data_IF_297044588894
#
_entry.id   IF_297044588894
#
_cell.length_a   1.000
_cell.length_b   1.000
_cell.length_c   1.000
_cell.angle_alpha   90.00
_cell.angle_beta   90.00
_cell.angle_gamma   90.00
#
_symmetry.space_group_name_H-M   'P 1'
#
loop_
_entity.id
_entity.type
_entity.pdbx_description
1 polymer ?
#
# COMPACT_ATOMS: atom_id res chain seq x y z
N UNK A 1 -17.55 -11.82 21.33
CA UNK A 1 -17.56 -10.89 20.42
C UNK A 1 -17.95 -10.81 18.75
N UNK A 2 -17.41 -11.70 18.44
CA UNK A 2 -17.78 -12.24 16.97
C UNK A 2 -19.40 -12.07 16.75
N UNK A 3 -20.12 -13.12 17.49
CA UNK A 3 -21.35 -13.02 17.08
C UNK A 3 -21.86 -11.34 17.13
N UNK A 4 -21.12 -10.69 18.31
CA UNK A 4 -22.11 -9.13 18.21
C UNK A 4 -21.76 -8.33 16.93
N UNK A 5 -20.63 -8.86 16.57
CA UNK A 5 -20.23 -8.69 14.94
C UNK A 5 -21.07 -8.62 13.84
N UNK A 6 -21.74 -10.06 13.75
CA UNK A 6 -22.25 -10.68 12.77
C UNK A 6 -23.55 -9.92 12.96
N UNK A 7 -24.05 -9.92 14.17
CA UNK A 7 -25.35 -9.50 14.55
C UNK A 7 -25.81 -8.06 14.04
N UNK A 8 -24.35 -7.57 13.88
CA UNK A 8 -24.26 -6.01 13.49
C UNK A 8 -24.26 -5.99 12.51
N UNK A 9 -23.69 -6.70 11.33
CA UNK A 9 -23.47 -6.58 10.37
C UNK A 9 -24.63 -7.09 9.73
N UNK A 10 -24.92 -7.96 10.03
CA UNK A 10 -26.78 -8.21 9.75
C UNK A 10 -27.70 -7.54 9.55
N UNK A 11 -27.45 -6.66 10.45
CA UNK A 11 -28.08 -5.58 11.25
C UNK A 11 -28.07 -4.22 10.10
N UNK A 12 -27.09 -4.37 9.97
CA UNK A 12 -26.45 -2.92 9.13
C UNK A 12 -26.71 -3.23 7.46
N UNK A 13 -26.19 -4.30 6.91
CA UNK A 13 -25.72 -4.49 5.32
C UNK A 13 -27.09 -5.88 4.88
N UNK A 14 -28.15 -6.04 5.63
CA UNK A 14 -28.94 -7.30 6.18
C UNK A 14 -28.15 -8.95 5.90
N UNK A 15 -29.07 -10.05 5.32
CA UNK A 15 -28.80 -11.05 5.76
C UNK A 15 -27.73 -11.71 4.42
N UNK A 16 -27.78 -10.53 3.51
CA UNK A 16 -26.93 -10.46 2.41
C UNK A 16 -25.19 -11.12 2.34
N UNK A 17 -24.53 -11.98 1.60
CA UNK A 17 -23.16 -12.29 1.91
C UNK A 17 -22.45 -10.57 1.50
N UNK A 18 -21.77 -10.21 2.18
CA UNK A 18 -20.77 -9.26 2.10
C UNK A 18 -19.60 -9.68 1.16
N UNK A 19 -20.01 -9.16 -0.24
CA UNK A 19 -18.79 -8.78 -1.23
C UNK A 19 -17.49 -8.33 -0.68
N UNK A 20 -16.52 -9.32 -0.12
CA UNK A 20 -15.62 -9.08 0.01
C UNK A 20 -14.59 -9.26 -1.19
N UNK A 21 -13.11 -7.92 -0.67
CA UNK A 21 -11.98 -7.81 -1.81
C UNK A 21 -10.75 -8.44 -0.40
N UNK A 22 -9.98 -9.10 -1.27
CA UNK A 22 -9.17 -9.66 -0.68
C UNK A 22 -7.31 -8.74 -1.09
N UNK A 23 -7.25 -8.00 -0.52
CA UNK A 23 -6.40 -7.64 -0.64
C UNK A 23 -5.00 -8.07 -0.79
N UNK A 24 -3.86 -8.50 -1.37
CA UNK A 24 -2.65 -8.81 -1.48
C UNK A 24 -1.66 -7.76 -2.18
N UNK A 25 -1.32 -6.70 -1.54
CA UNK A 25 -0.56 -5.65 -1.46
C UNK A 25 0.96 -5.71 -1.60
N UNK A 26 1.31 -5.97 -2.76
CA UNK A 26 2.52 -6.60 -3.30
C UNK A 26 3.97 -5.47 -2.64
N UNK A 27 4.94 -5.58 -3.30
CA UNK A 27 6.28 -5.34 -3.23
C UNK A 27 6.27 -3.72 -3.92
N UNK A 28 5.76 -2.49 -3.12
CA UNK A 28 5.34 -1.52 -4.01
C UNK A 28 7.14 -0.37 -3.60
N UNK A 29 7.18 0.09 -4.97
CA UNK A 29 8.19 1.35 -4.55
C UNK A 29 8.54 2.07 -3.07
N UNK A 30 7.11 2.39 -2.79
CA UNK A 30 7.50 3.02 -1.03
C UNK A 30 8.14 2.55 -0.01
N UNK A 31 7.91 1.03 0.13
CA UNK A 31 9.17 0.55 0.84
C UNK A 31 10.86 0.97 0.88
N UNK A 32 10.82 0.95 -0.54
CA UNK A 32 12.43 2.14 -0.38
C UNK A 32 12.74 3.49 0.12
N UNK A 33 11.01 3.96 0.54
CA UNK A 33 10.85 5.28 0.79
C UNK A 33 10.95 5.82 2.41
N UNK A 34 10.46 4.92 3.04
CA UNK A 34 10.62 4.57 4.39
C UNK A 34 11.53 4.88 5.39
N UNK A 35 12.30 5.41 6.29
CA UNK A 35 12.77 4.50 6.97
C UNK A 35 12.22 4.17 8.09
N UNK A 36 12.58 2.47 8.04
CA UNK A 36 11.91 1.50 8.68
C UNK A 36 12.68 1.15 10.33
N UNK A 37 11.26 1.36 11.08
CA UNK A 37 11.00 -0.19 12.13
C UNK A 37 10.06 -0.69 12.02
N UNK A 38 8.92 -0.08 11.38
CA UNK A 38 7.55 -1.13 11.28
C UNK A 38 7.45 -2.13 10.14
N UNK A 39 7.66 -3.55 10.70
CA UNK A 39 7.59 -4.77 9.93
C UNK A 39 6.29 -4.20 9.00
N UNK A 40 5.17 -3.49 9.24
CA UNK A 40 3.53 -3.65 8.35
C UNK A 40 4.33 -3.69 7.12
N UNK A 41 3.95 -4.78 6.58
CA UNK A 41 4.42 -4.94 4.61
C UNK A 41 3.20 -4.68 4.17
N UNK A 42 2.26 -2.98 4.32
CA UNK A 42 1.55 -2.02 3.46
C UNK A 42 1.85 -0.82 4.09
N UNK A 43 2.62 -0.02 2.63
CA UNK A 43 2.42 1.38 3.37
C UNK A 43 1.04 1.74 2.51
N UNK A 44 0.50 3.25 3.03
CA UNK A 44 -0.91 3.33 2.03
C UNK A 44 -0.85 3.35 0.80
N UNK A 45 -0.41 3.85 -0.01
CA UNK A 45 0.09 3.82 -1.51
C UNK A 45 0.30 2.77 -1.97
N UNK A 46 0.59 1.60 -1.67
CA UNK A 46 0.89 0.26 -2.57
C UNK A 46 -0.57 -0.17 -2.16
N UNK A 47 -1.11 -0.21 -0.74
CA UNK A 47 -2.18 -0.37 -0.55
C UNK A 47 -3.37 -0.04 -1.55
N UNK A 48 -3.39 0.81 -1.64
CA UNK A 48 -3.74 2.08 -2.51
C UNK A 48 -4.13 1.56 -3.67
N UNK A 49 -2.96 1.12 -4.64
CA UNK A 49 -2.44 0.80 -5.72
C UNK A 49 -3.22 -0.71 -6.25
N UNK A 50 -3.23 -1.61 -5.17
CA UNK A 50 -3.13 -2.61 -4.82
C UNK A 50 -4.99 -2.69 -4.83
N UNK A 51 -5.14 -2.07 -4.31
CA UNK A 51 -7.43 -2.08 -4.50
C UNK A 51 -7.85 -1.47 -5.65
N UNK A 52 -6.53 -0.35 -6.06
CA UNK A 52 -7.46 0.24 -7.48
C UNK A 52 -7.28 -1.46 -8.52
N UNK A 53 -5.86 -1.89 -8.33
CA UNK A 53 -6.15 -2.85 -9.34
C UNK A 53 -7.54 -4.18 -8.68
N UNK A 54 -7.69 -4.44 -7.75
CA UNK A 54 -8.53 -5.42 -7.36
C UNK A 54 -10.21 -5.01 -8.05
N UNK A 55 -10.27 -3.67 -7.55
CA UNK A 55 -11.64 -2.73 -8.13
C UNK A 55 -11.98 -2.85 -9.67
N UNK A 56 -10.71 -3.18 -10.51
CA UNK A 56 -10.93 -2.66 -12.21
C UNK A 56 -11.41 -3.75 -12.39
N UNK A 57 -10.93 -5.53 -11.91
CA UNK A 57 -11.96 -6.85 -11.83
C UNK A 57 -13.10 -6.75 -12.09
N UNK A 58 -13.95 -5.66 -10.97
CA UNK A 58 -15.48 -5.68 -10.82
C UNK A 58 -15.93 -5.40 -12.21
N UNK A 59 -17.26 -6.03 -12.65
CA UNK A 59 -18.22 -5.50 -13.83
C UNK A 59 -18.52 -3.63 -13.54
N UNK A 60 -18.56 -3.30 -12.42
CA UNK A 60 -19.09 -2.32 -11.86
C UNK A 60 -18.25 -0.74 -11.99
N UNK A 61 -17.19 -1.27 -12.05
CA UNK A 61 -15.88 -0.04 -12.23
C UNK A 61 -15.06 -0.40 -13.61
N UNK A 62 -15.81 -1.17 -14.26
CA UNK A 62 -14.75 -1.74 -16.12
C UNK A 62 -14.63 -0.22 -16.77
N UNK A 63 -15.63 0.62 -16.44
CA UNK A 63 -15.27 2.11 -17.43
C UNK A 63 -14.77 3.01 -16.70
N UNK A 64 -13.90 2.64 -15.40
CA UNK A 64 -13.23 3.68 -14.41
C UNK A 64 -11.92 3.71 -14.67
N UNK A 65 -11.29 2.90 -15.66
CA UNK A 65 -10.08 2.44 -15.87
C UNK A 65 -8.79 2.67 -14.68
N UNK A 66 -9.62 2.61 -13.58
CA UNK A 66 -8.33 2.17 -11.90
C UNK A 66 -7.36 1.27 -12.57
N UNK A 67 -7.44 0.90 -13.19
CA UNK A 67 -5.67 0.24 -13.43
C UNK A 67 -4.67 0.89 -14.20
N UNK A 68 -4.93 2.24 -14.70
CA UNK A 68 -4.52 3.39 -15.17
C UNK A 68 -4.41 4.56 -13.80
N UNK A 69 -4.87 4.39 -13.03
CA UNK A 69 -5.06 5.25 -11.87
C UNK A 69 -4.01 4.57 -10.44
N UNK A 70 -3.57 2.65 -10.80
CA UNK A 70 -2.89 1.94 -10.11
C UNK A 70 -1.30 2.31 -10.14
N UNK A 71 -1.36 2.11 -11.43
CA UNK A 71 0.11 2.40 -12.48
C UNK A 71 0.81 3.98 -12.14
N UNK A 72 -0.15 4.91 -12.30
CA UNK A 72 0.32 6.55 -12.31
C UNK A 72 0.64 6.18 -10.50
N UNK A 73 -0.35 5.57 -9.53
CA UNK A 73 0.45 5.98 -8.32
C UNK A 73 1.87 4.96 -8.26
N UNK A 74 2.22 4.15 -8.54
CA UNK A 74 3.73 3.21 -8.69
C UNK A 74 4.45 4.14 -9.34
N UNK A 75 4.31 4.87 -10.50
CA UNK A 75 4.90 5.52 -11.30
C UNK A 75 5.34 6.83 -10.38
N UNK A 76 4.32 7.23 -9.88
CA UNK A 76 4.51 8.68 -9.58
C UNK A 76 6.14 8.48 -7.77
N UNK A 77 5.44 7.14 -7.04
CA UNK A 77 6.35 6.70 -5.88
C UNK A 77 7.72 6.76 -6.63
N UNK A 78 7.90 6.34 -7.83
CA UNK A 78 9.37 5.59 -8.61
C UNK A 78 9.76 7.12 -8.64
N UNK A 79 9.29 7.69 -8.82
CA UNK A 79 10.02 9.09 -9.63
C UNK A 79 10.04 9.82 -8.39
N UNK A 80 9.44 9.90 -7.48
CA UNK A 80 9.57 10.86 -6.06
C UNK A 80 10.91 9.68 -5.30
N UNK A 81 11.02 8.43 -5.17
CA UNK A 81 12.10 7.91 -5.03
C UNK A 81 13.40 8.26 -5.66
N UNK A 82 13.25 8.06 -7.43
CA UNK A 82 14.58 8.67 -7.45
C UNK A 82 14.85 10.39 -7.14
N UNK A 83 14.34 10.87 -7.39
CA UNK A 83 13.99 12.31 -7.08
C UNK A 83 14.99 12.75 -5.36
N UNK A 84 14.53 11.93 -4.35
CA UNK A 84 15.12 12.12 -3.15
C UNK A 84 16.52 11.51 -3.26
N UNK A 85 16.76 9.93 -3.82
CA UNK A 85 18.07 9.80 -4.08
C UNK A 85 19.10 10.56 -4.77
N UNK A 86 18.50 11.08 -5.91
CA UNK A 86 19.55 12.57 -5.94
C UNK A 86 19.67 13.34 -5.35
N UNK A 87 18.93 13.73 -4.54
CA UNK A 87 18.57 14.97 -3.72
C UNK A 87 19.83 14.32 -2.81
N UNK A 88 19.63 13.25 -2.19
CA UNK A 88 20.65 12.47 -1.35
C UNK A 88 21.56 12.71 -1.49
N UNK A 89 22.21 12.28 -2.61
CA UNK A 89 23.76 12.35 -3.41
C UNK A 89 23.93 13.22 -3.41
N UNK A 90 23.26 14.63 -4.20
CA UNK A 90 24.09 15.95 -4.23
C UNK A 90 24.59 16.72 -2.61
N UNK A 91 23.58 15.69 -1.45
CA UNK A 91 23.90 16.32 -0.09
C UNK A 91 24.91 15.68 0.27
N UNK A 92 25.82 14.76 -0.30
CA UNK A 92 27.16 13.94 0.16
C UNK A 92 26.55 12.67 0.97
N UNK A 93 25.26 12.57 0.91
CA UNK A 93 24.78 11.87 2.05
C UNK A 93 24.86 10.37 1.38
N UNK A 94 24.87 9.07 2.02
CA UNK A 94 25.06 7.49 1.33
C UNK A 94 23.32 7.27 1.12
N UNK A 95 23.64 6.49 0.04
CA UNK A 95 21.86 6.21 -0.02
C UNK A 95 21.56 4.96 0.28
N UNK A 96 22.53 4.33 1.23
CA UNK A 96 22.56 3.59 1.79
C UNK A 96 21.99 4.16 3.61
N UNK A 97 21.24 3.49 4.49
CA UNK A 97 21.39 3.62 5.70
C UNK A 97 22.54 2.69 6.48
N UNK A 98 23.32 3.19 6.84
CA UNK A 98 24.15 2.13 8.04
C UNK A 98 23.30 2.02 8.85
N UNK A 99 23.25 0.39 8.83
CA UNK A 99 22.72 -0.30 9.76
C UNK A 99 23.57 0.12 11.20
N UNK A 100 22.76 1.01 11.97
CA UNK A 100 23.44 0.91 13.72
C UNK A 100 23.10 -0.33 14.48
N UNK A 101 23.93 -1.27 14.55
CA UNK A 101 23.91 -2.36 15.30
C UNK A 101 23.39 -1.80 17.00
N UNK A 102 22.32 -1.83 17.02
CA UNK A 102 21.83 -1.04 18.40
C UNK A 102 22.87 -2.59 19.17
N UNK A 103 24.05 -2.51 19.45
CA UNK A 103 24.16 -3.85 20.68
C UNK A 103 23.48 -4.02 22.07
N UNK A 104 22.14 -4.56 21.41
CA UNK A 104 21.44 -5.18 23.22
C UNK A 104 22.26 -6.01 23.61
N UNK A 105 22.88 -5.71 24.89
CA UNK A 105 23.77 -6.55 25.83
C UNK A 105 22.44 -7.21 26.75
#
# INVERSE_FOLDING_TARGET
>A
MFRRLQDKAKSVWGDEDLSCISLNPGASAMHKLRPQPSWDRTCTAAAAAGLLSELQLLPQFSSVELEKQAEAVEHALTVLLDALTNRRLRMGRSITRKMRHTNIQ
#
